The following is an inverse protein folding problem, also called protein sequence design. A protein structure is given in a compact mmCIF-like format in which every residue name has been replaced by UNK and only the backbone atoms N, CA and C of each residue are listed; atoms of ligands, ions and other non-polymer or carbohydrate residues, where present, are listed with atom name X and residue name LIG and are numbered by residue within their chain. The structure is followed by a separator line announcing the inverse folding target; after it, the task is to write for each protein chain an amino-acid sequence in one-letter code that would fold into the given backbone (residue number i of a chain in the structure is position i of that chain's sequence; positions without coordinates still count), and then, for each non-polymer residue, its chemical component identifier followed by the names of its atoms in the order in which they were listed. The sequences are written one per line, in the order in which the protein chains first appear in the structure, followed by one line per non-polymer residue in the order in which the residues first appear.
data_IF_821100668377
#
_entry.id   IF_821100668377
#
_cell.length_a   1.000
_cell.length_b   1.000
_cell.length_c   1.000
_cell.angle_alpha   90.00
_cell.angle_beta   90.00
_cell.angle_gamma   90.00
#
_symmetry.space_group_name_H-M   'P 1'
#
loop_
_entity.id
_entity.type
_entity.pdbx_description
1 polymer ?
#
# COMPACT_ATOMS: atom_id res chain seq x y z
N UNK A 1 3.79 -39.93 57.44
CA UNK A 1 3.24 -38.59 57.02
C UNK A 1 4.13 -37.91 56.50
N UNK A 2 3.91 -37.94 54.88
CA UNK A 2 4.88 -37.02 53.52
C UNK A 2 3.92 -35.41 53.57
N UNK A 3 5.85 -35.01 53.74
CA UNK A 3 5.18 -33.66 53.72
C UNK A 3 5.15 -32.86 52.12
N UNK A 4 4.11 -31.95 52.16
CA UNK A 4 4.22 -31.77 50.59
C UNK A 4 5.04 -30.82 50.35
N UNK A 5 5.80 -30.74 49.47
CA UNK A 5 6.89 -30.13 49.07
C UNK A 5 6.25 -28.84 48.20
N UNK A 6 6.24 -27.44 48.40
CA UNK A 6 5.53 -26.28 48.29
C UNK A 6 6.56 -26.30 46.64
N UNK A 7 6.33 -26.30 45.79
CA UNK A 7 7.13 -25.83 44.57
C UNK A 7 7.27 -24.30 44.79
N UNK A 8 9.03 -24.30 44.97
CA UNK A 8 9.50 -22.80 44.63
C UNK A 8 9.22 -22.46 43.41
N UNK A 9 8.77 -21.79 42.85
CA UNK A 9 8.80 -20.94 41.50
C UNK A 9 9.68 -19.81 41.43
N UNK A 10 10.78 -20.04 40.37
CA UNK A 10 11.82 -19.60 40.88
C UNK A 10 11.41 -17.71 39.59
N UNK A 11 12.12 -17.01 39.34
CA UNK A 11 11.30 -15.18 38.57
C UNK A 11 11.27 -15.89 37.95
N UNK A 12 9.95 -15.39 37.29
CA UNK A 12 9.48 -16.08 35.65
C UNK A 12 10.52 -15.47 34.39
N UNK A 13 10.98 -13.78 34.37
CA UNK A 13 11.87 -13.05 33.93
C UNK A 13 13.09 -13.91 33.79
N UNK A 14 13.43 -14.78 34.64
CA UNK A 14 14.86 -15.87 33.74
C UNK A 14 14.23 -16.64 33.09
N UNK A 15 12.95 -17.33 32.59
CA UNK A 15 13.00 -18.30 31.78
C UNK A 15 12.41 -17.77 30.18
N UNK A 16 13.59 -18.26 29.08
CA UNK A 16 13.65 -18.05 28.00
C UNK A 16 12.54 -17.74 26.91
N UNK A 17 11.23 -18.56 27.61
CA UNK A 17 10.43 -19.42 26.58
C UNK A 17 9.29 -18.18 27.04
N UNK A 18 9.08 -17.46 28.29
CA UNK A 18 8.26 -15.96 28.68
C UNK A 18 8.63 -14.95 27.84
N UNK A 19 9.90 -14.83 26.97
CA UNK A 19 10.30 -14.06 26.02
C UNK A 19 9.82 -14.40 24.55
N UNK A 20 9.45 -15.83 24.59
CA UNK A 20 9.23 -15.96 23.01
C UNK A 20 7.82 -15.51 23.28
N UNK A 21 6.69 -15.83 24.58
CA UNK A 21 5.62 -15.79 24.35
C UNK A 21 5.12 -13.97 24.05
N UNK A 22 6.37 -13.26 24.72
CA UNK A 22 6.02 -11.56 25.13
C UNK A 22 5.95 -11.24 23.77
N UNK A 23 7.54 -11.88 22.66
CA UNK A 23 7.67 -11.14 21.60
C UNK A 23 6.78 -11.43 20.56
N UNK A 24 5.94 -12.32 20.53
CA UNK A 24 4.90 -12.26 19.20
C UNK A 24 4.06 -10.85 19.22
N UNK A 25 3.49 -10.56 20.46
CA UNK A 25 2.80 -9.51 20.36
C UNK A 25 3.46 -8.02 20.98
N UNK A 26 4.79 -8.29 21.29
CA UNK A 26 5.67 -7.14 21.32
C UNK A 26 6.09 -6.59 19.64
N UNK A 27 6.46 -7.78 18.68
CA UNK A 27 6.63 -7.58 17.40
C UNK A 27 5.42 -6.80 16.11
N UNK A 28 4.24 -6.91 16.77
CA UNK A 28 3.02 -6.68 16.39
C UNK A 28 2.48 -5.19 16.69
N UNK A 29 3.28 -4.72 17.55
CA UNK A 29 2.94 -3.50 18.21
C UNK A 29 3.80 -2.48 17.53
N UNK A 30 5.16 -3.16 17.26
CA UNK A 30 6.01 -2.59 16.62
C UNK A 30 5.73 -2.47 15.27
N UNK A 31 5.42 -3.63 14.59
CA UNK A 31 5.30 -3.40 12.90
C UNK A 31 4.10 -2.14 12.76
N UNK A 32 3.18 -2.23 13.44
CA UNK A 32 1.90 -1.03 13.40
C UNK A 32 2.50 0.56 13.64
N UNK A 33 3.64 0.47 14.67
CA UNK A 33 3.92 1.87 14.90
C UNK A 33 5.33 2.19 13.62
N UNK A 34 5.84 1.03 12.63
CA UNK A 34 6.87 0.94 11.91
C UNK A 34 5.92 1.86 9.91
N UNK A 35 4.52 0.70 10.29
CA UNK A 35 3.86 1.28 8.91
C UNK A 35 3.42 2.65 9.21
N UNK A 36 2.96 3.02 10.73
CA UNK A 36 2.76 4.19 10.49
C UNK A 36 3.48 5.36 10.45
N UNK A 37 4.83 5.05 10.32
CA UNK A 37 6.01 6.12 10.89
C UNK A 37 6.01 6.15 8.83
N UNK A 38 5.72 4.48 8.58
CA UNK A 38 6.44 4.88 6.76
C UNK A 38 5.32 5.82 6.20
N UNK A 39 4.05 5.22 7.28
CA UNK A 39 2.45 6.30 6.17
C UNK A 39 2.82 7.93 6.35
N UNK A 40 3.48 8.53 7.32
CA UNK A 40 3.97 9.80 7.87
C UNK A 40 5.07 10.11 7.12
N UNK A 41 6.21 9.50 7.09
CA UNK A 41 7.15 9.89 6.55
C UNK A 41 6.96 10.14 4.76
N UNK A 42 6.66 9.00 4.01
CA UNK A 42 6.68 9.23 2.60
C UNK A 42 5.38 9.04 1.93
N UNK A 43 3.94 10.37 2.20
CA UNK A 43 2.90 10.37 1.64
C UNK A 43 3.17 9.85 0.00
N UNK A 44 2.26 8.94 -0.14
CA UNK A 44 2.15 8.90 -1.98
C UNK A 44 1.64 10.44 -2.52
N UNK A 45 3.10 10.28 -3.50
CA UNK A 45 2.39 11.90 -4.08
C UNK A 45 0.95 11.79 -4.96
N UNK A 46 0.13 12.54 -4.64
CA UNK A 46 -0.89 12.81 -5.50
C UNK A 46 -0.46 13.56 -6.89
N UNK A 47 -1.14 11.89 -7.74
CA UNK A 47 -0.69 12.29 -9.23
C UNK A 47 -1.91 13.45 -10.02
N UNK A 48 -1.90 14.87 -9.40
CA UNK A 48 -2.60 15.50 -10.26
C UNK A 48 -2.69 15.34 -11.69
N UNK A 49 -3.95 15.05 -11.89
CA UNK A 49 -3.96 14.92 -13.72
C UNK A 49 -3.92 16.50 -14.30
N UNK A 50 -3.37 16.54 -15.51
CA UNK A 50 -2.93 17.68 -16.25
C UNK A 50 -4.11 18.35 -16.27
N UNK A 51 -3.53 19.62 -16.15
CA UNK A 51 -4.92 20.76 -15.94
C UNK A 51 -5.80 20.54 -17.17
N UNK A 52 -7.36 20.50 -16.87
CA UNK A 52 -8.42 20.30 -17.99
C UNK A 52 -8.07 21.38 -19.01
N UNK A 53 -7.28 21.58 -20.27
CA UNK A 53 -7.05 22.02 -21.22
C UNK A 53 -5.69 21.91 -21.96
N UNK A 54 -4.78 21.18 -21.15
CA UNK A 54 -3.72 20.15 -21.39
C UNK A 54 -3.94 19.37 -22.42
N UNK A 55 -3.94 20.04 -23.61
CA UNK A 55 -4.18 18.87 -24.66
C UNK A 55 -2.52 18.33 -24.97
N UNK A 56 -1.89 17.50 -24.42
CA UNK A 56 -1.22 16.87 -25.65
C UNK A 56 -1.60 16.40 -26.64
N UNK A 57 -0.48 16.97 -27.42
CA UNK A 57 -0.83 16.53 -28.83
C UNK A 57 -0.65 14.94 -29.21
N UNK A 58 -1.36 13.73 -28.67
CA UNK A 58 -2.05 12.62 -29.09
C UNK A 58 -1.33 12.62 -30.31
N UNK A 59 0.00 12.15 -30.95
CA UNK A 59 -0.37 11.49 -32.45
C UNK A 59 -1.10 9.84 -32.67
N UNK A 60 -1.73 9.87 -33.64
CA UNK A 60 -2.04 8.57 -34.12
C UNK A 60 -1.59 7.46 -33.90
N UNK A 61 -0.21 7.75 -33.71
CA UNK A 61 0.63 6.34 -33.35
C UNK A 61 0.51 6.34 -32.01
N UNK A 62 0.11 7.19 -30.94
CA UNK A 62 0.23 7.22 -29.65
C UNK A 62 -0.94 6.87 -29.12
N UNK A 63 -2.07 6.82 -29.97
CA UNK A 63 -3.33 6.38 -29.77
C UNK A 63 -3.74 5.31 -29.12
N UNK A 64 -3.18 4.12 -29.03
CA UNK A 64 -2.91 2.55 -28.59
C UNK A 64 -2.47 2.50 -27.14
N UNK A 65 -1.88 3.74 -26.67
CA UNK A 65 -1.07 3.85 -25.82
C UNK A 65 -2.13 4.72 -24.54
N UNK A 66 -3.55 5.56 -24.95
CA UNK A 66 -4.08 5.63 -24.44
C UNK A 66 -4.69 5.47 -23.23
N UNK A 67 -4.80 5.84 -22.22
CA UNK A 67 -5.66 4.51 -20.91
C UNK A 67 -7.12 4.39 -21.46
N UNK A 68 -6.88 2.80 -20.58
CA UNK A 68 -8.09 2.07 -21.14
C UNK A 68 -9.55 3.40 -21.13
N UNK A 69 -9.18 3.72 -19.97
CA UNK A 69 -10.57 4.84 -19.84
C UNK A 69 -11.14 5.55 -21.04
N UNK A 70 -9.90 6.18 -21.08
CA UNK A 70 -10.40 7.51 -22.15
C UNK A 70 -9.83 6.51 -23.36
N UNK A 71 -9.77 5.51 -24.60
CA UNK A 71 -10.30 5.18 -25.34
C UNK A 71 -11.69 4.48 -25.65
N UNK A 72 -12.29 4.38 -24.51
CA UNK A 72 -13.89 3.55 -25.14
C UNK A 72 -14.78 4.72 -25.44
N UNK A 73 -14.44 6.03 -25.35
CA UNK A 73 -15.40 7.17 -25.77
C UNK A 73 -14.51 7.76 -27.35
N UNK A 74 -13.89 7.59 -27.52
CA UNK A 74 -13.26 8.32 -28.19
C UNK A 74 -13.33 7.40 -29.52
N UNK A 75 -13.27 5.84 -29.59
CA UNK A 75 -13.20 5.20 -30.29
C UNK A 75 -14.80 5.47 -31.10
N UNK A 76 -16.09 5.82 -30.77
CA UNK A 76 -17.32 6.32 -30.75
C UNK A 76 -17.31 7.55 -31.69
N UNK A 77 -16.37 8.85 -31.60
CA UNK A 77 -16.57 9.87 -32.53
C UNK A 77 -15.52 9.75 -33.16
N UNK A 78 -15.49 8.50 -34.09
CA UNK A 78 -15.01 8.65 -35.50
C UNK A 78 -14.72 9.74 -35.70
N UNK A 79 -12.80 10.12 -35.91
CA UNK A 79 -12.04 11.06 -36.11
C UNK A 79 -12.29 11.95 -37.25
N UNK A 80 -12.66 12.65 -36.90
CA UNK A 80 -13.61 14.11 -37.70
C UNK A 80 -12.61 14.31 -38.30
N UNK A 81 -12.32 14.09 -39.53
CA UNK A 81 -11.32 15.06 -40.58
C UNK A 81 -11.39 14.37 -42.09
N UNK A 82 -12.76 14.09 -42.67
CA UNK A 82 -12.79 14.19 -43.76
C UNK A 82 -12.62 15.06 -44.11
N UNK A 83 -11.36 15.64 -44.70
CA UNK A 83 -11.55 16.47 -45.58
C UNK A 83 -11.69 16.11 -47.25
N UNK A 84 -12.74 16.28 -47.59
CA UNK A 84 -13.08 16.06 -48.72
C UNK A 84 -14.52 17.32 -49.63
N UNK A 85 -13.85 18.07 -50.44
CA UNK A 85 -14.86 18.14 -51.31
C UNK A 85 -14.55 17.17 -52.47
#
# INVERSE_FOLDING_TARGET
MSAAQTPTSGPWWKFGYVWLVISGPAIVVVAGFFTLYLAISRPDPVYADPAPGVQRTVTRADAHLAPAIQARNHAATGGAGAGKP
#
